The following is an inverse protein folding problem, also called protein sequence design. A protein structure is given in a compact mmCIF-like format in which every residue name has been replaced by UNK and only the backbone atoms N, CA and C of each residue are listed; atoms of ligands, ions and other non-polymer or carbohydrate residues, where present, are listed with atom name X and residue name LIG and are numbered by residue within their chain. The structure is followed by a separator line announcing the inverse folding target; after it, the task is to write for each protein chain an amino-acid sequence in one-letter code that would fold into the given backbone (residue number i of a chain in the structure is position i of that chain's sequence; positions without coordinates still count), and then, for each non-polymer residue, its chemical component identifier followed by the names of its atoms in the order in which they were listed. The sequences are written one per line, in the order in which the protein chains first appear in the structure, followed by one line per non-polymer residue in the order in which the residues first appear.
data_IF_049621398812
#
_entry.id   IF_049621398812
#
_cell.length_a   1.000
_cell.length_b   1.000
_cell.length_c   1.000
_cell.angle_alpha   90.00
_cell.angle_beta   90.00
_cell.angle_gamma   90.00
#
_symmetry.space_group_name_H-M   'P 1'
#
loop_
_entity.id
_entity.type
_entity.pdbx_description
1 polymer ?
#
# COMPACT_ATOMS: atom_id res chain seq x y z
N UNK A 1 12.45 -7.27 -8.67
CA UNK A 1 12.04 -7.11 -6.86
C UNK A 1 12.01 -7.87 -6.10
N UNK A 2 11.02 -8.59 -6.24
CA UNK A 2 10.78 -10.39 -5.55
C UNK A 2 12.02 -10.49 -4.88
N UNK A 3 12.96 -10.56 -6.13
CA UNK A 3 14.26 -11.29 -5.12
C UNK A 3 15.14 -10.37 -4.70
N UNK A 4 14.92 -9.42 -4.67
CA UNK A 4 15.58 -7.92 -3.94
C UNK A 4 14.72 -8.15 -2.26
N UNK A 5 13.56 -8.22 -2.62
CA UNK A 5 12.46 -8.05 -1.14
C UNK A 5 12.52 -8.99 -0.53
N UNK A 6 12.85 -10.09 -1.14
CA UNK A 6 12.85 -11.59 -0.52
C UNK A 6 13.84 -11.48 0.09
N UNK A 7 15.32 -11.04 -0.49
CA UNK A 7 16.76 -11.56 0.48
C UNK A 7 16.84 -10.24 1.62
N UNK A 8 15.75 -9.23 1.43
CA UNK A 8 15.63 -8.43 2.74
C UNK A 8 14.64 -8.39 4.02
N UNK A 9 14.12 -9.88 3.46
CA UNK A 9 13.32 -10.21 4.53
C UNK A 9 12.03 -9.93 4.69
N UNK A 10 11.60 -9.66 3.26
CA UNK A 10 10.29 -9.23 3.31
C UNK A 10 9.44 -10.72 2.87
N UNK A 11 7.82 -10.71 3.17
CA UNK A 11 7.51 -11.68 2.69
C UNK A 11 6.59 -11.51 0.94
N UNK A 12 7.23 -12.08 0.02
CA UNK A 12 6.74 -12.55 -1.12
C UNK A 12 6.04 -13.40 -1.61
N UNK A 13 5.84 -14.50 -1.20
CA UNK A 13 5.51 -15.88 -1.40
C UNK A 13 3.82 -15.87 -2.07
N UNK A 14 2.78 -14.18 -1.76
CA UNK A 14 1.78 -14.31 -1.76
C UNK A 14 1.57 -13.74 -3.12
N UNK A 15 2.91 -13.98 -4.26
CA UNK A 15 2.40 -13.72 -5.56
C UNK A 15 2.42 -14.63 -6.29
N UNK A 16 3.27 -15.71 -6.02
CA UNK A 16 3.01 -17.15 -6.54
C UNK A 16 1.72 -17.65 -6.86
N UNK A 17 0.54 -17.47 -5.94
CA UNK A 17 -0.59 -17.77 -5.97
C UNK A 17 -1.91 -16.53 -5.85
N UNK A 18 -2.83 -16.93 -6.34
CA UNK A 18 -4.12 -16.01 -5.94
C UNK A 18 -4.78 -15.88 -4.46
N UNK A 19 -5.22 -14.77 -4.37
CA UNK A 19 -5.65 -14.46 -3.40
C UNK A 19 -6.75 -15.69 -2.46
N UNK A 20 -7.74 -15.85 -3.41
CA UNK A 20 -8.40 -17.13 -3.39
C UNK A 20 -7.62 -18.08 -2.83
N UNK A 21 -6.94 -18.98 -3.13
CA UNK A 21 -6.18 -20.04 -3.35
C UNK A 21 -5.29 -20.00 -2.17
N UNK A 22 -4.76 -18.54 -1.27
CA UNK A 22 -4.11 -18.71 -0.37
C UNK A 22 -4.80 -18.65 0.91
N UNK A 23 -6.03 -18.24 0.84
CA UNK A 23 -7.43 -18.14 1.74
C UNK A 23 -7.70 -19.85 1.83
N UNK A 24 -7.93 -20.64 0.47
CA UNK A 24 -8.38 -22.13 0.57
C UNK A 24 -7.21 -23.04 1.15
N UNK A 25 -5.96 -22.86 1.08
CA UNK A 25 -4.86 -23.29 1.74
C UNK A 25 -4.63 -22.99 3.19
N UNK A 26 -4.78 -21.81 3.48
CA UNK A 26 -5.22 -21.58 4.89
C UNK A 26 -5.70 -21.75 5.65
N UNK A 27 -7.42 -22.80 5.42
CA UNK A 27 -8.12 -23.30 5.90
C UNK A 27 -9.41 -22.00 5.99
N UNK A 28 -9.06 -20.82 5.59
CA UNK A 28 -9.81 -19.84 6.18
C UNK A 28 -11.40 -19.87 5.60
N UNK A 29 -12.08 -19.68 6.60
CA UNK A 29 -13.76 -19.79 6.15
C UNK A 29 -13.96 -18.43 5.12
N UNK A 30 -14.30 -17.99 4.11
CA UNK A 30 -14.61 -17.05 3.43
C UNK A 30 -15.92 -17.23 2.50
N UNK A 31 -16.51 -16.20 2.77
CA UNK A 31 -18.06 -15.80 1.42
C UNK A 31 -17.29 -14.91 0.48
N UNK A 32 -17.76 -15.25 -0.73
CA UNK A 32 -17.26 -13.78 -1.53
C UNK A 32 -18.75 -13.13 -1.96
N UNK A 33 -18.66 -11.96 -2.29
CA UNK A 33 -20.16 -11.44 -2.80
C UNK A 33 -19.49 -10.74 -3.89
N UNK A 34 -20.11 -10.31 -5.07
CA UNK A 34 -19.75 -9.92 -6.37
C UNK A 34 -20.56 -8.27 -5.87
N UNK A 35 -20.44 -6.87 -6.10
CA UNK A 35 -20.78 -6.30 -6.53
C UNK A 35 -20.34 -5.14 -7.17
N UNK A 36 -21.30 -4.26 -7.80
CA UNK A 36 -21.16 -3.06 -8.76
C UNK A 36 -20.34 -1.89 -7.79
N UNK A 37 -20.35 -1.17 -6.67
CA UNK A 37 -19.82 -0.17 -5.90
C UNK A 37 -20.03 -0.66 -4.63
N UNK A 38 -19.12 -0.57 -4.07
CA UNK A 38 -18.62 -0.43 -2.37
C UNK A 38 -20.04 0.62 -1.42
N UNK A 39 -19.99 1.68 -2.14
CA UNK A 39 -21.56 2.31 -1.68
C UNK A 39 -22.50 2.46 -2.40
N UNK A 40 -23.05 1.05 -2.70
CA UNK A 40 -24.60 0.99 -3.13
C UNK A 40 -25.42 0.63 -2.26
N UNK A 41 -26.32 0.99 -1.99
CA UNK A 41 -27.60 0.90 -1.12
C UNK A 41 -27.79 -0.72 -0.35
N UNK A 42 -27.35 -1.86 -1.49
CA UNK A 42 -27.83 -3.19 -0.65
C UNK A 42 -26.53 -3.56 -0.75
N UNK A 43 -25.50 -2.96 -1.07
CA UNK A 43 -23.82 -3.58 0.08
C UNK A 43 -24.01 -2.80 1.21
N UNK A 44 -24.67 -1.39 1.57
CA UNK A 44 -24.32 -0.95 2.93
C UNK A 44 -25.56 -1.65 3.70
N UNK A 45 -26.58 -2.09 3.34
CA UNK A 45 -27.32 -3.17 4.09
C UNK A 45 -26.80 -4.37 4.27
N UNK A 46 -25.92 -4.75 3.54
CA UNK A 46 -25.13 -6.17 3.50
C UNK A 46 -24.25 -6.01 5.07
N UNK A 47 -23.62 -5.32 4.73
CA UNK A 47 -22.82 -4.61 5.63
C UNK A 47 -22.76 -4.49 7.28
N UNK A 48 -24.13 -4.09 7.35
CA UNK A 48 -24.97 -2.97 8.54
C UNK A 48 -25.29 -4.52 9.29
N UNK A 49 -25.25 -5.93 9.01
CA UNK A 49 -25.70 -7.28 9.54
C UNK A 49 -24.80 -7.96 9.63
N UNK A 50 -23.44 -7.23 9.48
CA UNK A 50 -22.09 -8.21 9.80
C UNK A 50 -21.97 -7.97 11.47
N UNK A 51 -21.35 -8.89 12.14
CA UNK A 51 -21.00 -8.77 13.67
C UNK A 51 -19.38 -8.33 13.77
N UNK A 52 -18.86 -7.61 12.60
CA UNK A 52 -17.84 -7.56 12.71
C UNK A 52 -17.46 -6.08 12.82
N UNK A 53 -16.36 -5.32 14.06
CA UNK A 53 -16.61 -3.88 13.23
C UNK A 53 -15.38 -3.47 12.28
N UNK A 54 -14.90 -4.20 12.09
CA UNK A 54 -13.24 -3.61 11.24
C UNK A 54 -12.87 -4.41 9.54
N UNK A 55 -13.18 -3.74 8.71
CA UNK A 55 -13.11 -4.49 7.40
C UNK A 55 -11.45 -3.94 6.95
N UNK A 56 -10.75 -4.17 6.51
CA UNK A 56 -9.58 -3.86 5.63
C UNK A 56 -10.22 -3.82 4.00
N UNK A 57 -9.61 -2.65 3.84
CA UNK A 57 -10.00 -1.77 2.62
C UNK A 57 -8.44 -1.73 1.50
N UNK A 58 -8.44 -2.26 0.72
CA UNK A 58 -7.80 -2.53 -0.17
C UNK A 58 -7.96 -1.81 -1.40
N UNK A 59 -8.70 -1.71 -2.01
CA UNK A 59 -9.11 -0.99 -3.31
C UNK A 59 -10.42 -1.04 -3.85
N UNK A 60 -11.40 -0.21 -4.38
CA UNK A 60 -12.67 -0.03 -4.95
C UNK A 60 -13.73 1.27 -4.80
N UNK A 61 -12.27 2.80 -5.26
CA UNK A 61 -12.84 3.97 -5.21
C UNK A 61 -12.89 4.65 -3.98
N UNK A 62 -13.73 5.39 -3.59
CA UNK A 62 -13.43 6.09 -2.96
C UNK A 62 -14.70 5.60 -2.33
N UNK A 63 -14.52 5.67 -0.83
CA UNK A 63 -15.75 5.40 -0.10
C UNK A 63 -16.56 6.74 0.48
N UNK A 64 -17.90 6.45 0.56
CA UNK A 64 -18.97 7.68 0.82
C UNK A 64 -19.61 7.59 2.15
N UNK A 65 -20.05 8.99 2.75
CA UNK A 65 -20.45 9.02 4.09
C UNK A 65 -21.50 7.72 4.26
N UNK A 66 -22.13 7.02 3.18
CA UNK A 66 -23.31 6.38 3.73
C UNK A 66 -22.65 5.51 4.26
N UNK A 67 -21.52 5.01 3.55
CA UNK A 67 -21.11 3.24 4.09
C UNK A 67 -19.78 3.35 5.22
N UNK A 68 -19.07 5.03 5.24
CA UNK A 68 -18.45 4.98 6.34
C UNK A 68 -19.24 5.18 7.91
N UNK A 69 -20.36 5.94 8.01
CA UNK A 69 -21.46 5.91 8.90
C UNK A 69 -21.67 4.51 9.17
N UNK A 70 -21.62 3.76 8.82
CA UNK A 70 -22.01 2.26 9.35
C UNK A 70 -21.06 2.20 10.70
N UNK A 71 -21.35 0.68 11.22
CA UNK A 71 -20.80 0.57 12.42
C UNK A 71 -19.32 -0.23 11.70
N UNK A 72 -19.13 -0.24 10.58
CA UNK A 72 -17.85 -1.05 10.06
C UNK A 72 -16.35 -0.03 10.17
N UNK A 73 -15.76 0.24 10.80
CA UNK A 73 -14.14 0.67 10.70
C UNK A 73 -13.37 -0.03 9.45
N UNK A 74 -13.32 1.03 8.57
CA UNK A 74 -12.46 0.38 7.51
C UNK A 74 -10.52 0.90 7.68
N UNK A 75 -9.94 -0.03 7.56
CA UNK A 75 -8.79 0.18 7.49
C UNK A 75 -7.99 0.43 6.78
N UNK A 76 -7.21 1.60 5.86
CA UNK A 76 -6.51 1.31 5.17
C UNK A 76 -4.90 1.38 5.10
N UNK A 77 -4.24 0.40 4.20
CA UNK A 77 -2.78 0.72 4.32
C UNK A 77 -2.42 1.55 2.98
N UNK A 78 -2.15 2.79 3.23
CA UNK A 78 -1.62 3.76 2.29
C UNK A 78 -0.29 3.77 2.75
N UNK A 79 0.84 3.64 1.10
CA UNK A 79 1.55 3.77 0.74
C UNK A 79 2.61 5.13 1.29
N UNK A 80 2.79 5.62 2.15
CA UNK A 80 2.99 6.79 2.54
C UNK A 80 3.02 7.49 3.86
N UNK A 81 3.64 7.80 4.08
CA UNK A 81 3.69 8.47 5.81
C UNK A 81 3.15 9.93 5.97
N UNK A 82 1.40 9.34 6.19
CA UNK A 82 0.99 10.60 6.71
C UNK A 82 1.12 10.97 7.78
N UNK A 83 0.67 12.56 8.19
CA UNK A 83 0.40 13.44 7.21
C UNK A 83 1.23 14.25 6.17
N UNK A 84 2.10 14.02 6.03
CA UNK A 84 3.43 14.75 5.06
C UNK A 84 3.28 13.85 3.40
N UNK A 85 2.67 12.95 3.57
CA UNK A 85 2.70 12.19 2.30
C UNK A 85 1.22 11.35 1.98
N UNK A 86 -0.25 12.27 1.33
CA UNK A 86 -1.49 11.94 1.04
C UNK A 86 -1.74 11.72 -0.49
N UNK A 87 -2.32 10.94 -0.56
CA UNK A 87 -3.05 10.80 -2.43
C UNK A 87 -2.40 9.80 -3.27
N UNK A 88 -1.77 10.67 -4.47
CA UNK A 88 -1.23 8.79 -5.32
C UNK A 88 0.03 8.70 -5.24
N UNK A 89 0.69 7.86 -6.08
CA UNK A 89 1.89 7.42 -6.01
C UNK A 89 2.99 8.17 -4.32
N UNK A 90 2.42 7.99 -3.79
CA UNK A 90 3.08 8.09 -2.13
C UNK A 90 4.41 7.66 -2.42
N UNK A 91 4.34 6.02 -2.68
CA UNK A 91 5.70 5.66 -2.82
C UNK A 91 7.18 6.11 -3.39
N UNK A 92 6.51 6.93 -4.41
CA UNK A 92 7.59 7.63 -5.66
C UNK A 92 7.72 8.95 -4.90
N UNK A 93 6.59 9.70 -4.70
CA UNK A 93 6.49 10.53 -3.75
C UNK A 93 7.62 10.71 -2.56
N UNK A 94 7.65 10.12 -1.47
CA UNK A 94 8.23 9.56 -0.84
C UNK A 94 9.46 9.83 -1.00
N UNK A 95 10.39 8.84 -1.72
CA UNK A 95 11.38 8.47 -2.22
C UNK A 95 12.08 9.87 -2.49
N UNK A 96 11.68 10.91 -3.35
CA UNK A 96 11.93 12.27 -3.64
C UNK A 96 11.91 13.28 -2.47
N UNK A 97 10.97 13.48 -1.73
CA UNK A 97 10.65 14.49 -1.09
C UNK A 97 11.06 14.14 0.49
N UNK A 98 11.08 12.91 0.96
CA UNK A 98 11.74 12.55 2.44
C UNK A 98 12.75 11.98 2.03
N UNK A 99 13.60 11.33 1.51
CA UNK A 99 14.76 10.63 0.92
C UNK A 99 14.33 9.25 2.07
N UNK A 100 12.83 8.66 2.12
CA UNK A 100 12.70 7.34 2.69
C UNK A 100 11.69 7.57 2.18
N UNK A 101 10.89 5.64 2.38
CA UNK A 101 9.50 5.55 1.79
C UNK A 101 8.60 4.48 3.07
N UNK A 102 7.71 4.11 3.31
CA UNK A 102 7.28 4.04 4.23
C UNK A 102 5.38 3.64 3.73
N UNK A 103 4.61 2.89 4.73
CA UNK A 103 3.19 3.34 4.50
C UNK A 103 2.57 3.42 5.93
N UNK A 104 1.11 4.18 5.71
CA UNK A 104 0.53 4.31 6.83
C UNK A 104 -0.75 3.30 7.32
N UNK A 105 -1.07 2.12 8.35
CA UNK A 105 -2.22 2.03 8.66
C UNK A 105 -2.89 3.16 9.29
N UNK A 106 -4.21 3.20 8.51
CA UNK A 106 -5.30 4.27 9.41
C UNK A 106 -6.71 3.99 9.10
N UNK A 107 -7.50 4.15 9.69
CA UNK A 107 -9.00 4.49 9.34
C UNK A 107 -9.66 5.48 8.60
N UNK A 108 -10.22 5.17 7.61
CA UNK A 108 -10.73 5.79 6.70
C UNK A 108 -11.79 6.99 7.29
N UNK A 109 -11.88 7.78 6.89
CA UNK A 109 -12.60 9.08 7.09
C UNK A 109 -13.05 9.60 5.68
N UNK A 110 -13.86 10.77 5.67
CA UNK A 110 -14.43 11.23 4.36
C UNK A 110 -13.38 12.09 3.91
N UNK A 111 -12.57 12.33 4.06
CA UNK A 111 -10.79 13.17 3.26
C UNK A 111 -10.21 11.75 2.82
N UNK A 112 -9.38 12.53 1.81
CA UNK A 112 -8.37 11.85 1.14
C UNK A 112 -7.10 11.42 2.50
N UNK A 113 -7.38 10.24 2.68
CA UNK A 113 -5.86 9.81 3.47
C UNK A 113 -5.61 10.70 4.69
N UNK A 114 -6.64 11.28 5.56
CA UNK A 114 -6.80 12.34 6.39
C UNK A 114 -6.80 11.18 7.95
N UNK A 115 -7.70 9.92 7.58
CA UNK A 115 -8.37 9.64 8.95
C UNK A 115 -7.01 9.22 10.31
N UNK A 116 -7.68 8.91 11.10
CA UNK A 116 -6.72 8.46 11.81
C UNK A 116 -5.85 7.55 11.74
N UNK A 117 -3.87 7.81 12.60
CA UNK A 117 -3.26 7.04 12.04
C UNK A 117 -3.23 6.08 13.27
N UNK A 118 -2.66 4.28 13.14
CA UNK A 118 -3.07 3.36 14.09
C UNK A 118 -1.41 2.90 14.06
N UNK A 119 -0.79 2.87 12.53
CA UNK A 119 0.48 2.50 12.69
C UNK A 119 1.40 2.81 11.85
N UNK A 120 2.37 3.24 11.92
CA UNK A 120 3.53 3.33 10.35
C UNK A 120 4.75 2.98 10.85
N UNK A 121 5.86 2.68 9.21
CA UNK A 121 6.67 1.88 9.40
C UNK A 121 7.26 2.48 8.15
N UNK A 122 8.82 2.97 8.45
CA UNK A 122 9.48 3.66 7.77
C UNK A 122 10.21 2.63 7.13
N UNK A 123 11.19 2.93 5.99
CA UNK A 123 12.46 1.90 5.28
C UNK A 123 13.11 3.04 4.18
N UNK A 124 14.22 2.47 4.44
CA UNK A 124 15.44 3.41 3.63
C UNK A 124 14.88 2.96 2.41
N UNK A 125 15.30 3.77 0.92
CA UNK A 125 14.39 3.52 -0.37
C UNK A 125 15.52 2.49 -1.08
N UNK A 126 15.42 1.38 -1.34
CA UNK A 126 16.02 0.80 -1.82
C UNK A 126 16.25 0.98 -2.90
N UNK A 127 17.90 0.36 -3.34
CA UNK A 127 18.83 0.17 -4.32
C UNK A 127 18.63 -1.40 -5.08
N UNK A 128 17.98 -1.13 -6.02
CA UNK A 128 17.66 -2.16 -6.46
C UNK A 128 18.24 -2.65 -7.64
N UNK A 129 19.30 -3.65 -7.96
CA UNK A 129 20.56 -3.81 -8.77
C UNK A 129 19.35 -4.08 -10.16
N UNK A 130 20.05 -2.84 -11.18
CA UNK A 130 19.68 -3.64 -12.52
C UNK A 130 20.65 -3.20 -13.17
N UNK A 131 20.71 -3.87 -14.89
CA UNK A 131 21.21 -3.58 -15.61
C UNK A 131 20.74 -2.09 -16.75
N UNK A 132 22.10 -1.42 -17.04
CA UNK A 132 21.93 0.11 -17.52
C UNK A 132 20.65 0.29 -18.12
N UNK A 133 21.17 -1.46 -19.50
CA UNK A 133 19.66 -0.92 -20.32
C UNK A 133 18.19 -0.83 -19.69
N UNK A 134 18.11 -1.37 -18.85
CA UNK A 134 17.02 -1.25 -18.29
C UNK A 134 16.48 0.13 -17.70
N UNK A 135 17.21 0.85 -17.50
CA UNK A 135 17.05 2.02 -17.15
C UNK A 135 17.33 3.45 -18.33
N UNK A 136 16.87 2.68 -19.72
CA UNK A 136 16.72 3.32 -20.80
C UNK A 136 15.09 4.13 -20.75
N UNK A 137 15.06 4.73 -21.81
CA UNK A 137 13.32 5.57 -21.80
C UNK A 137 12.75 4.48 -21.76
N UNK A 138 12.87 3.62 -22.66
CA UNK A 138 11.79 2.32 -23.77
C UNK A 138 11.59 1.52 -21.96
N UNK A 139 12.77 1.19 -21.05
CA UNK A 139 12.12 1.12 -20.24
C UNK A 139 11.51 1.12 -18.73
N UNK A 140 11.28 2.55 -18.84
CA UNK A 140 10.74 3.54 -17.55
C UNK A 140 9.72 3.18 -16.97
N UNK A 141 9.19 2.60 -17.76
CA UNK A 141 7.54 2.42 -17.70
C UNK A 141 7.17 1.33 -16.96
N UNK A 142 7.74 0.12 -17.74
CA UNK A 142 8.00 -0.87 -16.95
C UNK A 142 8.98 -0.99 -15.61
N UNK A 143 9.38 -0.50 -15.54
CA UNK A 143 10.25 -0.22 -13.88
C UNK A 143 9.12 0.44 -13.36
N UNK A 144 8.51 1.21 -13.92
CA UNK A 144 7.45 2.28 -12.84
C UNK A 144 6.67 1.38 -12.44
N UNK A 145 5.88 0.71 -13.29
CA UNK A 145 4.99 -0.46 -12.98
C UNK A 145 5.63 -1.83 -12.39
N UNK A 146 6.65 -1.76 -12.17
CA UNK A 146 6.99 -2.79 -11.13
C UNK A 146 7.29 -2.26 -10.17
N UNK A 147 7.32 -1.16 -10.03
CA UNK A 147 7.78 -0.69 -8.78
C UNK A 147 5.83 -0.40 -7.75
N UNK A 148 5.04 -0.02 -8.76
CA UNK A 148 3.77 0.17 -8.29
C UNK A 148 3.15 -1.44 -8.28
N UNK A 149 3.18 -2.29 -8.73
CA UNK A 149 2.72 -3.61 -8.51
C UNK A 149 3.58 -4.43 -7.86
N UNK A 150 5.10 -4.65 -7.43
CA UNK A 150 5.29 -5.34 -6.65
C UNK A 150 6.10 -4.44 -5.33
N UNK A 151 6.82 -3.91 -5.50
CA UNK A 151 6.95 -2.96 -4.05
C UNK A 151 5.91 -2.04 -3.35
N UNK A 152 5.50 -1.90 -4.14
CA UNK A 152 4.26 -0.88 -2.92
C UNK A 152 3.47 -1.96 -2.28
N UNK A 153 2.74 -3.23 -2.87
CA UNK A 153 2.50 -4.10 -2.04
C UNK A 153 2.74 -5.30 -1.19
N UNK A 154 3.86 -4.76 -1.49
CA UNK A 154 4.93 -5.30 -0.66
C UNK A 154 5.20 -4.60 1.16
N UNK A 155 5.40 -3.61 0.67
CA UNK A 155 5.71 -2.63 1.80
C UNK A 155 4.48 -2.42 2.46
N UNK A 156 3.36 -2.14 2.09
CA UNK A 156 1.91 -2.25 2.49
C UNK A 156 1.78 -3.77 3.39
N UNK A 157 1.73 -4.82 2.75
CA UNK A 157 1.94 -5.78 3.23
C UNK A 157 2.25 -6.14 4.26
N UNK A 158 3.83 -5.62 4.85
CA UNK A 158 4.79 -5.74 5.79
C UNK A 158 4.91 -4.79 6.89
N UNK A 159 4.07 -3.19 6.53
CA UNK A 159 3.32 -2.62 7.45
C UNK A 159 2.12 -3.08 8.21
N UNK A 160 1.50 -3.43 7.25
CA UNK A 160 0.51 -4.50 8.41
C UNK A 160 0.81 -5.56 9.51
N UNK A 161 1.20 -6.26 8.39
CA UNK A 161 2.04 -7.49 9.33
C UNK A 161 2.67 -6.75 10.68
N UNK A 162 3.19 -6.44 10.22
CA UNK A 162 4.07 -5.73 12.18
C UNK A 162 2.83 -4.66 12.71
N UNK A 163 2.25 -4.35 12.08
CA UNK A 163 0.71 -3.97 13.52
C UNK A 163 0.24 -5.36 13.83
N UNK A 164 0.19 -6.07 13.14
CA UNK A 164 -0.68 -7.43 13.64
C UNK A 164 0.18 -7.62 14.45
N UNK A 165 1.66 -8.06 14.60
CA UNK A 165 2.69 -9.39 15.40
C UNK A 165 2.56 -8.36 16.66
N UNK A 166 2.48 -6.68 16.26
CA UNK A 166 2.45 -6.17 17.58
C UNK A 166 1.38 -5.56 18.55
N UNK A 167 0.14 -5.39 17.69
CA UNK A 167 -1.44 -5.18 18.06
C UNK A 167 -1.93 -6.74 17.60
N UNK A 168 -2.36 -7.61 17.95
CA UNK A 168 -2.66 -8.55 17.05
C UNK A 168 -4.82 -8.32 17.39
N UNK A 169 -4.67 -7.44 18.14
CA UNK A 169 -6.28 -7.21 18.31
C UNK A 169 -6.78 -6.24 18.21
N UNK A 170 -7.05 -5.99 17.01
CA UNK A 170 -8.07 -4.45 16.47
C UNK A 170 -8.87 -3.64 17.69
N UNK A 171 -9.09 -4.48 18.40
CA UNK A 171 -9.86 -3.11 19.66
C UNK A 171 -8.89 -2.59 20.28
N UNK A 172 -8.04 -2.98 20.39
CA UNK A 172 -6.56 -2.70 21.57
C UNK A 172 -5.74 -1.16 20.53
N UNK A 173 -5.84 -1.34 19.63
CA UNK A 173 -5.63 -0.41 18.46
C UNK A 173 -5.75 1.62 19.17
N UNK A 174 -4.58 1.95 19.29
CA UNK A 174 -4.98 3.22 19.57
C UNK A 174 -4.53 4.17 18.19
N UNK A 175 -4.97 5.10 18.63
CA UNK A 175 -4.94 6.02 17.49
C UNK A 175 -4.42 7.10 17.39
N UNK A 176 -3.94 8.21 16.34
CA UNK A 176 -3.21 9.26 16.23
C UNK A 176 -4.17 10.12 15.55
N UNK A 177 -5.01 11.43 15.66
CA UNK A 177 -5.46 12.22 14.44
C UNK A 177 -4.00 12.70 13.99
N UNK A 178 -4.40 12.84 12.65
CA UNK A 178 -3.47 13.42 11.90
C UNK A 178 -4.00 14.94 12.03
N UNK A 179 -2.57 15.77 12.26
CA UNK A 179 -2.75 17.19 11.95
C UNK A 179 -3.17 17.81 10.58
N UNK A 180 -2.69 18.94 10.24
CA UNK A 180 -3.27 20.00 9.44
C UNK A 180 -2.25 20.28 8.05
N UNK A 181 -0.74 19.91 8.75
CA UNK A 181 0.03 19.96 7.90
C UNK A 181 0.37 19.22 7.29
N UNK A 182 -0.27 18.35 6.50
CA UNK A 182 0.19 17.51 5.22
C UNK A 182 -0.68 17.89 4.21
N UNK A 183 0.95 17.36 3.08
CA UNK A 183 0.52 17.87 1.87
C UNK A 183 -0.22 16.36 0.62
N UNK A 184 -1.09 17.02 -0.07
CA UNK A 184 -1.39 15.96 -1.28
C UNK A 184 -1.15 15.92 -2.25
N UNK A 185 -0.37 14.82 -2.90
CA UNK A 185 0.20 14.65 -3.70
C UNK A 185 -0.87 14.09 -5.30
N UNK A 186 -0.45 14.46 -6.18
CA UNK A 186 -1.37 13.99 -7.32
C UNK A 186 -0.07 12.70 -8.31
N UNK A 187 -0.44 12.58 -10.07
CA UNK A 187 -0.03 12.02 -10.68
C UNK A 187 0.97 12.73 -11.12
N UNK A 188 2.64 12.59 -10.74
CA UNK A 188 3.62 13.61 -11.46
C UNK A 188 3.16 13.26 -12.97
N UNK A 189 3.99 14.34 -13.72
CA UNK A 189 4.28 14.78 -15.34
C UNK A 189 5.24 13.38 -15.64
N UNK A 190 5.23 12.86 -16.12
CA UNK A 190 6.10 11.55 -16.81
C UNK A 190 7.99 11.30 -16.79
N UNK A 191 8.08 13.18 -17.19
CA UNK A 191 9.29 12.71 -16.91
C UNK A 191 9.81 12.98 -15.77
N UNK A 192 9.27 13.63 -14.62
CA UNK A 192 9.53 13.70 -13.25
C UNK A 192 9.21 11.98 -12.49
N UNK A 193 8.12 11.39 -12.78
CA UNK A 193 7.80 10.24 -12.78
C UNK A 193 8.88 9.45 -12.73
N UNK A 194 9.33 9.54 -14.00
CA UNK A 194 11.03 8.59 -14.39
C UNK A 194 12.13 8.65 -13.72
N UNK A 195 12.30 10.47 -13.29
CA UNK A 195 13.22 10.90 -12.33
C UNK A 195 13.16 9.88 -10.91
N UNK A 196 11.93 10.27 -10.27
CA UNK A 196 11.60 9.27 -9.25
C UNK A 196 11.90 7.33 -9.26
N UNK A 197 11.37 6.90 -10.06
CA UNK A 197 12.22 5.66 -10.73
C UNK A 197 13.50 5.37 -10.89
N UNK A 198 14.00 6.19 -11.00
CA UNK A 198 15.51 5.93 -11.26
C UNK A 198 16.40 5.85 -9.62
N UNK A 199 15.35 6.51 -8.69
CA UNK A 199 15.92 6.71 -7.25
C UNK A 199 15.89 4.84 -6.77
N UNK A 200 15.19 4.44 -7.48
CA UNK A 200 14.77 2.94 -6.53
C UNK A 200 15.53 1.95 -7.16
N UNK A 201 16.66 2.07 -8.27
CA UNK A 201 17.73 1.40 -8.87
C UNK A 201 19.50 1.88 -8.61
N UNK A 202 20.17 0.80 -8.53
CA UNK A 202 21.25 0.42 -8.67
C UNK A 202 21.84 -0.14 -10.15
N UNK A 203 22.99 0.73 -10.27
CA UNK A 203 23.39 0.44 -11.96
C UNK A 203 24.22 -0.35 -11.78
N UNK A 204 24.37 -1.63 -12.37
CA UNK A 204 25.18 -2.81 -12.20
C UNK A 204 26.60 -2.96 -13.72
N UNK A 205 27.59 -2.51 -13.34
CA UNK A 205 28.36 -2.55 -13.87
C UNK A 205 28.88 -4.38 -14.35
N UNK A 206 28.55 -4.32 -15.62
CA UNK A 206 28.78 -5.81 -16.54
C UNK A 206 30.14 -6.01 -15.86
N UNK A 207 30.99 -5.84 -14.87
CA UNK A 207 32.38 -6.32 -15.05
C UNK A 207 32.66 -7.30 -13.77
N UNK A 208 31.61 -7.79 -12.99
CA UNK A 208 31.46 -8.87 -11.95
C UNK A 208 30.87 -10.04 -12.75
N UNK A 209 31.39 -10.62 -13.44
CA UNK A 209 30.47 -12.35 -13.44
C UNK A 209 30.11 -12.08 -14.78
N UNK A 210 31.43 -12.68 -15.71
CA UNK A 210 31.11 -14.13 -16.83
C UNK A 210 31.96 -14.89 -15.66
#
# INVERSE_FOLDING_TARGET
IINYCHNKGFLVDFFSKSMLDQLISAGVNFERKEIISLNDAEFIEYIRRFPQNYALYVEGGILRESILGTHIRFIHIHPGLVPEMRGTLCLLWSAIVLRKIGGSCMFLDKGIDTGDIIYQKEYAVPKIPISQKYLSEKFLYCQYKSLEDYLDPIIRADVFRSLLERYPNPSEWATMAQGTSGKQYYHPHPALRDKMVSLFYEKINKNQGE
#
